data_IF_045517743940
#
_entry.id   IF_045517743940
#
_cell.length_a   1.000
_cell.length_b   1.000
_cell.length_c   1.000
_cell.angle_alpha   90.00
_cell.angle_beta   90.00
_cell.angle_gamma   90.00
#
_symmetry.space_group_name_H-M   'P 1'
#
loop_
_entity.id
_entity.type
_entity.pdbx_description
1 polymer ?
#
# COMPACT_ATOMS: atom_id res chain seq x y z
N UNK A 1 -3.52 29.07 -7.67
CA UNK A 1 -2.56 28.32 -6.82
C UNK A 1 -4.10 27.12 -6.04
N UNK A 2 -4.92 27.88 -5.80
CA UNK A 2 -5.81 26.45 -5.33
C UNK A 2 -6.01 25.31 -6.51
N UNK A 3 -6.25 25.72 -7.72
CA UNK A 3 -6.42 24.33 -8.61
C UNK A 3 -5.26 23.32 -8.57
N UNK A 4 -4.22 24.35 -8.33
CA UNK A 4 -3.14 22.92 -8.05
C UNK A 4 -3.08 22.39 -6.65
N UNK A 5 -3.04 22.69 -5.80
CA UNK A 5 -3.21 21.93 -4.96
C UNK A 5 -4.41 20.69 -4.54
N UNK A 6 -5.32 20.73 -5.34
CA UNK A 6 -6.22 20.14 -5.49
C UNK A 6 -6.10 19.11 -6.41
N UNK A 7 -5.62 19.68 -7.34
CA UNK A 7 -4.70 18.31 -8.84
C UNK A 7 -3.70 17.44 -8.08
N UNK A 8 -3.34 18.04 -7.18
CA UNK A 8 -1.98 17.29 -6.49
C UNK A 8 -2.31 15.92 -5.37
N UNK A 9 -3.50 16.18 -5.07
CA UNK A 9 -4.26 15.41 -3.99
C UNK A 9 -5.16 14.51 -4.79
N UNK A 10 -5.57 14.67 -6.03
CA UNK A 10 -5.96 13.41 -6.86
C UNK A 10 -5.05 12.56 -7.52
N UNK A 11 -3.66 13.16 -7.49
CA UNK A 11 -3.05 12.32 -8.20
C UNK A 11 -1.65 11.62 -7.12
N UNK A 12 -2.03 12.15 -5.79
CA UNK A 12 -1.69 11.30 -4.68
C UNK A 12 -2.47 10.43 -4.29
N UNK A 13 -4.10 10.76 -4.48
CA UNK A 13 -4.78 9.32 -4.37
C UNK A 13 -4.97 8.27 -5.62
N UNK A 14 -4.08 8.50 -6.80
CA UNK A 14 -4.49 7.75 -7.39
C UNK A 14 -3.31 7.19 -7.20
N UNK A 15 -1.98 7.93 -7.33
CA UNK A 15 -0.59 6.72 -6.99
C UNK A 15 -1.22 5.90 -5.62
N UNK A 16 -1.20 6.23 -4.79
CA UNK A 16 -1.86 5.46 -3.62
C UNK A 16 -2.61 4.25 -4.32
N UNK A 17 -3.53 3.94 -5.03
CA UNK A 17 -4.23 3.20 -5.55
C UNK A 17 -3.57 2.48 -6.50
N UNK A 18 -3.07 2.97 -7.33
CA UNK A 18 -2.16 2.20 -8.20
C UNK A 18 -1.16 1.20 -7.41
N UNK A 19 -0.25 1.78 -6.30
CA UNK A 19 0.41 0.85 -5.65
C UNK A 19 -0.12 0.33 -4.90
N UNK A 20 -1.57 0.38 -3.66
CA UNK A 20 -2.33 -0.53 -3.60
C UNK A 20 -2.68 -1.79 -4.32
N UNK A 21 -3.48 -1.90 -6.17
CA UNK A 21 -3.16 -2.66 -6.74
C UNK A 21 -2.16 -3.44 -6.76
N UNK A 22 -1.07 -2.92 -7.63
CA UNK A 22 0.19 -3.54 -7.76
C UNK A 22 0.88 -4.62 -6.41
N UNK A 23 0.29 -3.76 -4.82
CA UNK A 23 0.96 -4.51 -3.89
C UNK A 23 0.07 -6.11 -4.13
N UNK A 24 -1.26 -6.09 -4.23
CA UNK A 24 -2.52 -6.58 -4.13
C UNK A 24 -1.74 -7.79 -4.93
N UNK A 25 -1.48 -7.63 -6.40
CA UNK A 25 -1.09 -8.48 -7.19
C UNK A 25 0.40 -9.61 -7.16
N UNK A 26 1.09 -8.68 -6.00
CA UNK A 26 2.55 -9.35 -5.62
C UNK A 26 2.15 -10.10 -4.57
N UNK A 27 0.71 -9.85 -4.14
CA UNK A 27 0.87 -10.65 -3.01
C UNK A 27 -0.06 -11.97 -3.61
N UNK A 28 -0.90 -11.96 -4.29
CA UNK A 28 -1.33 -12.66 -4.94
C UNK A 28 -0.40 -13.93 -5.81
N UNK A 29 0.48 -13.21 -6.36
CA UNK A 29 2.38 -13.82 -7.09
C UNK A 29 2.43 -14.85 -5.95
N UNK A 30 2.43 -14.36 -4.78
CA UNK A 30 3.14 -15.43 -3.49
C UNK A 30 2.37 -16.08 -3.41
N UNK A 31 1.27 -16.09 -2.96
CA UNK A 31 0.40 -16.95 -2.51
C UNK A 31 -0.02 -18.35 -3.00
N UNK A 32 -0.04 -18.13 -5.07
CA UNK A 32 0.17 -19.08 -5.74
C UNK A 32 1.85 -19.40 -5.53
N UNK A 33 2.50 -18.72 -5.51
CA UNK A 33 4.25 -19.74 -5.54
C UNK A 33 4.33 -20.62 -4.19
N UNK A 34 3.61 -19.84 -2.88
CA UNK A 34 3.34 -20.76 -2.04
C UNK A 34 2.62 -22.21 -2.14
N UNK A 35 1.12 -22.20 -2.68
CA UNK A 35 0.85 -23.17 -2.97
C UNK A 35 1.22 -23.90 -3.87
N UNK A 36 2.18 -23.38 -4.94
CA UNK A 36 2.72 -24.35 -5.74
C UNK A 36 3.90 -25.38 -4.96
N UNK A 37 4.73 -24.29 -3.74
CA UNK A 37 5.43 -25.22 -3.30
C UNK A 37 5.36 -26.26 -1.91
N UNK A 38 4.08 -25.85 -1.58
CA UNK A 38 3.57 -26.54 -0.58
C UNK A 38 3.53 -28.64 -0.80
N UNK A 39 3.34 -28.67 -1.70
CA UNK A 39 4.10 -30.26 -2.08
C UNK A 39 4.94 -30.92 -1.86
N UNK A 40 6.02 -29.66 -2.24
CA UNK A 40 7.04 -30.49 -2.19
C UNK A 40 8.18 -30.01 -1.06
N UNK A 41 7.86 -29.23 -0.48
CA UNK A 41 8.34 -28.38 0.93
C UNK A 41 8.39 -30.00 1.88
N UNK A 42 7.65 -30.47 2.32
CA UNK A 42 7.80 -32.01 2.98
C UNK A 42 9.26 -32.73 2.05
N UNK A 43 9.79 -32.56 0.58
CA UNK A 43 10.71 -33.18 0.22
C UNK A 43 12.36 -32.46 -0.24
N UNK A 44 11.51 -31.14 0.97
CA UNK A 44 13.01 -30.76 0.69
C UNK A 44 13.75 -30.53 2.46
N UNK A 45 14.81 -31.50 2.48
CA UNK A 45 15.47 -31.29 4.03
C UNK A 45 16.26 -30.46 4.16
N UNK A 46 15.30 -30.48 5.97
CA UNK A 46 16.34 -28.88 6.66
C UNK A 46 16.90 -27.34 5.69
N UNK A 47 17.69 -27.40 5.71
CA UNK A 47 18.31 -26.19 5.37
C UNK A 47 17.03 -25.02 3.84
N UNK A 48 17.00 -26.52 3.63
CA UNK A 48 16.32 -25.55 2.40
C UNK A 48 14.83 -25.10 2.67
N UNK A 49 14.05 -25.61 3.52
CA UNK A 49 13.11 -25.39 4.40
C UNK A 49 13.18 -24.09 4.78
N UNK A 50 13.88 -23.98 5.70
CA UNK A 50 14.21 -22.76 6.42
C UNK A 50 15.12 -21.58 5.97
N UNK A 51 15.44 -21.48 4.89
CA UNK A 51 15.73 -20.43 3.25
C UNK A 51 14.22 -20.25 2.66
N UNK A 52 13.14 -20.89 2.73
CA UNK A 52 12.24 -20.64 2.07
C UNK A 52 11.23 -19.81 3.40
N UNK A 53 11.43 -20.42 4.23
CA UNK A 53 10.60 -19.83 5.16
C UNK A 53 10.97 -18.39 5.76
N UNK A 54 12.35 -18.11 5.49
CA UNK A 54 12.80 -16.85 6.13
C UNK A 54 12.44 -15.82 4.50
N UNK A 55 12.67 -16.20 3.03
CA UNK A 55 11.93 -15.52 2.17
C UNK A 55 10.43 -15.29 2.40
N UNK A 56 9.70 -16.56 2.94
CA UNK A 56 8.38 -16.11 2.87
C UNK A 56 8.11 -15.11 4.11
N UNK A 57 8.27 -15.15 5.39
CA UNK A 57 8.92 -13.86 5.89
C UNK A 57 8.90 -12.62 5.35
N UNK A 58 9.71 -12.80 4.75
CA UNK A 58 10.42 -11.57 4.38
C UNK A 58 9.30 -10.55 3.39
N UNK A 59 8.88 -11.57 2.42
CA UNK A 59 7.68 -10.77 1.69
C UNK A 59 6.86 -10.94 2.30
N UNK A 60 6.32 -11.47 3.15
CA UNK A 60 5.25 -10.90 4.23
C UNK A 60 4.88 -9.85 4.83
N UNK A 61 5.83 -9.47 5.37
CA UNK A 61 6.34 -8.17 6.16
C UNK A 61 6.45 -7.23 5.19
N UNK A 62 7.15 -7.44 4.16
CA UNK A 62 7.11 -6.16 2.81
C UNK A 62 5.96 -5.91 2.69
N UNK A 63 4.73 -7.10 2.49
CA UNK A 63 3.80 -6.49 1.67
C UNK A 63 2.53 -6.02 3.28
N UNK A 64 2.73 -6.15 4.25
CA UNK A 64 2.09 -5.38 5.36
C UNK A 64 2.95 -4.29 5.60
N UNK A 65 4.07 -3.88 5.28
CA UNK A 65 4.66 -2.67 5.54
C UNK A 65 4.18 -1.13 4.64
N UNK A 66 3.90 -2.36 3.41
CA UNK A 66 3.25 -1.42 2.17
C UNK A 66 1.96 -1.28 2.26
N UNK A 67 0.73 -2.06 2.74
CA UNK A 67 -0.42 -1.84 3.47
C UNK A 67 -0.51 -0.51 4.22
N UNK A 68 0.83 -0.67 4.56
CA UNK A 68 0.52 0.62 6.45
C UNK A 68 1.13 1.92 5.61
N UNK A 69 1.76 1.88 4.94
CA UNK A 69 2.11 3.62 4.35
C UNK A 69 0.92 3.68 3.30
N UNK A 70 0.96 2.97 2.53
CA UNK A 70 -0.73 3.46 1.67
C UNK A 70 -2.23 3.69 2.82
N UNK A 71 -2.08 3.37 3.85
CA UNK A 71 -3.40 3.60 4.80
C UNK A 71 -2.82 4.83 5.38
N UNK A 72 -1.58 5.05 5.75
CA UNK A 72 -1.02 6.19 6.18
C UNK A 72 -1.53 7.71 4.82
N UNK A 73 -1.08 7.45 3.71
CA UNK A 73 -0.95 8.25 2.88
C UNK A 73 -2.44 8.70 2.47
N UNK A 74 -3.74 7.60 2.63
CA UNK A 74 -5.01 8.05 2.57
C UNK A 74 -5.25 8.93 3.93
N UNK A 75 -4.83 8.49 4.92
CA UNK A 75 -5.53 9.45 5.71
C UNK A 75 -4.97 11.35 5.82
N UNK A 76 -3.53 11.29 5.62
CA UNK A 76 -2.85 11.95 4.97
C UNK A 76 -3.20 13.01 3.98
N UNK A 77 -4.24 12.19 2.73
CA UNK A 77 -5.09 13.13 1.81
C UNK A 77 -6.38 13.35 2.52
N UNK A 78 -6.68 12.63 2.77
CA UNK A 78 -8.14 12.81 3.58
C UNK A 78 -7.84 14.23 4.57
N UNK A 79 -7.31 14.15 5.83
CA UNK A 79 -6.91 15.45 6.08
C UNK A 79 -6.96 16.45 5.77
N UNK A 80 -5.91 16.79 4.66
CA UNK A 80 -5.17 17.47 3.96
C UNK A 80 -6.65 18.10 2.98
N UNK A 81 -7.46 17.27 2.26
CA UNK A 81 -9.04 17.99 1.99
C UNK A 81 -9.70 18.71 2.81
N UNK A 82 -9.59 17.96 3.91
CA UNK A 82 -11.00 18.67 4.75
C UNK A 82 -10.07 20.21 5.35
N UNK A 83 -8.81 20.30 5.97
CA UNK A 83 -8.22 21.66 5.93
C UNK A 83 -8.43 22.28 5.40
N UNK A 84 -7.99 21.82 3.46
CA UNK A 84 -8.41 22.77 2.93
C UNK A 84 -9.91 23.27 2.39
N UNK A 85 -10.92 22.43 2.58
CA UNK A 85 -12.09 23.03 2.51
C UNK A 85 -12.42 24.12 3.82
N UNK A 86 -12.25 23.86 4.46
CA UNK A 86 -12.09 24.17 5.80
C UNK A 86 -11.82 25.68 5.68
N UNK A 87 -10.24 25.97 4.98
CA UNK A 87 -9.53 27.11 4.90
C UNK A 87 -10.08 27.79 3.77
N UNK A 88 -10.79 27.40 3.04
CA UNK A 88 -11.29 28.26 1.85
C UNK A 88 -12.85 28.36 2.05
N UNK A 89 -13.60 27.89 3.29
CA UNK A 89 -15.00 28.34 3.46
C UNK A 89 -14.71 29.80 4.43
N UNK A 90 -14.17 29.35 5.29
CA UNK A 90 -13.08 30.37 6.12
C UNK A 90 -13.18 31.83 5.19
N UNK A 91 -12.43 31.57 3.98
CA UNK A 91 -11.97 32.81 3.19
C UNK A 91 -12.95 33.55 2.46
N UNK A 92 -14.07 32.69 1.86
CA UNK A 92 -15.35 32.98 1.28
C UNK A 92 -16.32 33.80 2.47
N UNK A 93 -15.96 33.48 3.60
CA UNK A 93 -17.00 33.98 4.38
C UNK A 93 -16.63 35.73 5.13
N UNK A 94 -15.33 35.44 4.29
CA UNK A 94 -14.62 36.70 4.79
C UNK A 94 -14.56 38.19 4.06
N UNK A 95 -15.08 37.53 3.15
CA UNK A 95 -15.00 38.87 1.53
C UNK A 95 -16.90 38.25 1.58
#
# INVERSE_FOLDING_TARGET
MNDHIKVSFAELGNAAGSISSQAGQVEQQLEDLKSRLQPIINLWEGAASEAYMEKQRAWDTAAADLQSVLASIGVAVQQATEAYQAAEQQNLKRW
#
